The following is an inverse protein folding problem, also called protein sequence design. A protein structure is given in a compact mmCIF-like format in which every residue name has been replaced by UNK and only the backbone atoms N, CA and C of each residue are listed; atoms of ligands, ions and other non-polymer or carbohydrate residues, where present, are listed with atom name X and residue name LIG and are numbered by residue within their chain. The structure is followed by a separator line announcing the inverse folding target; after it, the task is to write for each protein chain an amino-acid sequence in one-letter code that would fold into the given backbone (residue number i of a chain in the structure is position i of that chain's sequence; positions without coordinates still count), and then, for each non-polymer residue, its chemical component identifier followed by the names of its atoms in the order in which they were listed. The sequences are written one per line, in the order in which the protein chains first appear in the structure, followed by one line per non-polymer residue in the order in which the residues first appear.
data_IF_588665331602
#
_entry.id   IF_588665331602
#
_cell.length_a   1.000
_cell.length_b   1.000
_cell.length_c   1.000
_cell.angle_alpha   90.00
_cell.angle_beta   90.00
_cell.angle_gamma   90.00
#
_symmetry.space_group_name_H-M   'P 1'
#
loop_
_entity.id
_entity.type
_entity.pdbx_description
1 polymer ?
#
# COMPACT_ATOMS: atom_id res chain seq x y z
N UNK A 1 4.86 -5.29 -14.35
CA UNK A 1 4.84 -3.99 -13.64
C UNK A 1 4.72 -2.75 -14.77
N UNK A 2 4.30 -2.48 -15.66
CA UNK A 2 4.29 -1.43 -16.57
C UNK A 2 3.29 -0.64 -15.79
N UNK A 3 2.07 -1.51 -15.15
CA UNK A 3 0.77 -0.36 -14.98
C UNK A 3 1.00 -0.08 -13.25
N UNK A 4 1.89 -1.38 -12.56
CA UNK A 4 1.84 -1.21 -11.28
C UNK A 4 2.63 0.41 -10.59
N UNK A 5 3.82 0.57 -12.13
CA UNK A 5 4.99 1.25 -11.13
C UNK A 5 4.03 2.71 -11.10
N UNK A 6 3.80 3.23 -11.80
CA UNK A 6 2.81 4.40 -11.25
C UNK A 6 1.88 3.94 -9.52
N UNK A 7 0.96 3.59 -9.62
CA UNK A 7 0.33 3.02 -8.79
C UNK A 7 1.64 3.08 -7.01
N UNK A 8 3.09 2.42 -7.13
CA UNK A 8 4.25 2.44 -6.19
C UNK A 8 4.64 3.45 -6.21
N UNK A 9 4.80 4.09 -7.20
CA UNK A 9 5.37 5.66 -7.28
C UNK A 9 4.07 6.51 -6.27
N UNK A 10 3.33 6.53 -6.73
CA UNK A 10 2.33 7.56 -6.17
C UNK A 10 2.43 7.36 -4.32
N UNK A 11 1.62 6.41 -4.28
CA UNK A 11 2.12 5.25 -2.71
C UNK A 11 2.87 5.71 -1.90
N UNK A 12 4.10 5.26 -1.76
CA UNK A 12 5.64 4.82 -1.47
C UNK A 12 5.71 6.24 -1.34
N UNK A 13 5.51 7.16 -2.41
CA UNK A 13 6.36 8.70 -2.35
C UNK A 13 5.41 9.90 -1.25
N UNK A 14 4.10 9.51 -1.53
CA UNK A 14 3.27 9.82 -0.86
C UNK A 14 2.98 9.30 0.86
N UNK A 15 3.28 8.48 1.09
CA UNK A 15 3.77 7.87 3.01
C UNK A 15 4.87 8.95 3.54
N UNK A 16 6.51 8.39 2.27
CA UNK A 16 7.57 9.50 2.62
C UNK A 16 7.27 10.80 3.07
N UNK A 17 6.32 11.45 2.16
CA UNK A 17 6.35 13.07 2.16
C UNK A 17 5.08 13.27 3.21
N UNK A 18 4.36 12.36 3.41
CA UNK A 18 2.73 12.35 4.71
C UNK A 18 4.10 12.26 5.89
N UNK A 19 4.93 11.44 6.19
CA UNK A 19 5.16 11.26 7.43
C UNK A 19 6.45 12.66 8.00
N UNK A 20 7.24 12.93 6.93
CA UNK A 20 8.14 14.22 6.51
C UNK A 20 7.16 15.40 7.07
N UNK A 21 5.90 15.48 6.24
CA UNK A 21 5.02 16.37 6.59
C UNK A 21 4.65 16.32 7.78
N UNK A 22 4.01 15.16 8.55
CA UNK A 22 4.16 14.97 10.03
C UNK A 22 4.53 15.12 10.95
N UNK A 23 5.80 14.78 10.81
CA UNK A 23 7.00 14.81 11.77
C UNK A 23 7.36 16.42 11.85
N UNK A 24 7.34 17.23 10.60
CA UNK A 24 7.46 18.87 11.28
C UNK A 24 6.28 19.58 11.98
N UNK A 25 5.04 18.82 11.82
CA UNK A 25 4.06 19.37 11.85
C UNK A 25 3.24 20.52 10.98
N UNK A 26 3.28 20.52 10.29
CA UNK A 26 3.51 21.19 8.74
C UNK A 26 2.18 21.04 8.27
N UNK A 27 1.14 20.25 8.87
CA UNK A 27 -0.22 19.75 8.65
C UNK A 27 -0.88 20.81 9.12
N UNK A 28 -1.83 21.98 8.50
CA UNK A 28 -2.98 22.63 8.88
C UNK A 28 -3.78 22.24 9.78
N UNK A 29 -4.26 22.94 10.94
CA UNK A 29 -4.96 21.81 11.67
C UNK A 29 -6.66 21.43 11.29
N UNK A 30 -6.82 22.79 10.01
CA UNK A 30 -8.38 22.49 9.56
C UNK A 30 -7.81 21.65 8.21
N UNK A 31 -7.09 20.83 7.92
CA UNK A 31 -6.55 19.82 6.83
C UNK A 31 -6.44 18.21 7.80
N UNK A 32 -6.32 18.48 9.05
CA UNK A 32 -6.04 17.32 10.07
C UNK A 32 -7.55 16.51 10.63
N UNK A 33 -7.04 15.53 10.73
CA UNK A 33 -8.48 14.70 10.85
C UNK A 33 -9.14 15.17 12.38
N UNK A 34 -9.71 14.41 12.48
CA UNK A 34 -10.95 14.95 13.46
C UNK A 34 -10.28 14.71 14.89
N UNK A 35 -10.26 15.38 16.19
CA UNK A 35 -9.58 14.75 17.23
C UNK A 35 -8.35 15.08 17.28
N UNK A 36 -7.97 15.82 16.10
CA UNK A 36 -6.09 16.21 16.06
C UNK A 36 -5.56 16.34 17.54
N UNK A 37 -5.59 17.10 18.06
CA UNK A 37 -5.19 17.64 19.61
C UNK A 37 -5.35 16.39 20.93
N UNK A 38 -6.12 15.19 20.52
CA UNK A 38 -6.51 14.17 21.55
C UNK A 38 -5.12 13.13 21.00
N UNK A 39 -4.51 13.25 22.32
CA UNK A 39 -3.44 12.17 22.20
C UNK A 39 -3.28 10.89 21.97
N UNK A 40 -4.30 10.29 22.16
CA UNK A 40 -5.05 8.48 21.76
C UNK A 40 -4.85 8.77 19.84
N UNK A 41 -5.57 10.02 19.23
CA UNK A 41 -5.99 9.64 18.51
C UNK A 41 -4.22 10.27 17.61
N UNK A 42 -3.50 10.65 17.84
CA UNK A 42 -2.47 11.26 17.54
C UNK A 42 -1.50 10.20 17.66
N UNK A 43 -1.52 9.09 18.79
CA UNK A 43 -0.99 7.47 18.98
C UNK A 43 -1.50 6.79 18.14
N UNK A 44 -2.57 6.64 17.74
CA UNK A 44 -3.23 5.54 16.67
C UNK A 44 -2.50 6.28 15.63
N UNK A 45 -2.26 7.20 14.70
CA UNK A 45 -1.68 7.79 13.40
C UNK A 45 -0.79 7.32 13.36
N UNK A 46 0.29 7.44 14.55
CA UNK A 46 1.70 7.69 14.78
C UNK A 46 1.88 6.00 14.49
N UNK A 47 0.70 4.98 15.10
CA UNK A 47 0.88 3.68 14.92
C UNK A 47 1.38 3.37 13.25
N UNK A 48 0.97 4.06 12.82
CA UNK A 48 0.81 3.45 10.45
C UNK A 48 2.46 3.78 10.59
N UNK A 49 3.01 4.90 10.52
CA UNK A 49 4.45 5.11 10.45
C UNK A 49 5.15 3.94 10.05
N UNK A 50 5.82 3.05 11.28
CA UNK A 50 6.12 1.70 10.60
C UNK A 50 5.81 0.81 9.74
N UNK A 51 4.30 0.59 9.48
CA UNK A 51 3.82 0.09 8.32
C UNK A 51 4.06 0.55 6.61
N UNK A 52 4.04 1.88 7.12
CA UNK A 52 3.93 2.82 5.58
C UNK A 52 5.31 2.73 5.46
N UNK A 53 6.10 2.77 6.05
CA UNK A 53 7.67 2.62 5.58
C UNK A 53 8.25 1.38 5.25
N UNK A 54 7.24 0.60 5.93
CA UNK A 54 7.61 -0.70 5.14
C UNK A 54 6.85 -0.89 3.56
N UNK A 55 6.11 -0.55 3.50
CA UNK A 55 5.57 -0.78 2.54
C UNK A 55 6.56 0.42 1.34
N UNK A 56 6.57 1.92 1.46
CA UNK A 56 7.56 1.83 1.07
C UNK A 56 8.87 1.35 0.51
N UNK A 57 9.17 0.97 1.88
CA UNK A 57 10.80 0.13 1.22
C UNK A 57 10.56 -1.09 0.23
N UNK A 58 9.40 -2.00 0.60
CA UNK A 58 9.22 -3.14 -0.41
C UNK A 58 8.53 -2.87 -1.76
N UNK A 59 7.72 -1.40 -1.73
CA UNK A 59 7.20 -1.08 -3.36
C UNK A 59 8.36 -0.47 -3.98
N UNK A 60 9.48 0.22 -3.36
CA UNK A 60 10.59 1.12 -4.05
C UNK A 60 11.57 -0.18 -4.16
N UNK A 61 11.87 -1.02 -3.12
CA UNK A 61 12.90 -2.48 -3.63
C UNK A 61 12.17 -3.24 -5.01
N UNK A 62 11.02 -3.24 -4.75
CA UNK A 62 10.42 -4.35 -6.03
C UNK A 62 10.55 -3.21 -7.69
N UNK A 63 10.04 -1.99 -7.68
CA UNK A 63 10.61 -1.17 -8.53
C UNK A 63 12.35 -1.72 -9.05
N UNK A 64 12.98 -1.05 -8.11
CA UNK A 64 14.60 -1.63 -8.33
C UNK A 64 15.15 -2.36 -8.97
N UNK A 65 14.58 -3.62 -7.76
CA UNK A 65 14.80 -5.13 -8.28
C UNK A 65 14.13 -5.46 -10.22
N UNK A 66 12.83 -4.92 -10.33
CA UNK A 66 12.54 -4.81 -11.67
C UNK A 66 13.51 -4.35 -12.92
N UNK A 67 13.99 -3.66 -12.47
CA UNK A 67 14.91 -2.72 -13.69
C UNK A 67 16.40 -3.53 -13.35
N UNK A 68 16.31 -4.16 -12.22
CA UNK A 68 17.63 -4.80 -12.50
C UNK A 68 17.22 -6.37 -13.24
N UNK A 69 16.22 -6.92 -13.61
CA UNK A 69 15.90 -7.93 -13.75
C UNK A 69 15.75 -9.33 -13.02
N UNK A 70 15.68 -8.72 -11.77
CA UNK A 70 15.57 -9.50 -10.71
C UNK A 70 14.41 -10.07 -10.25
N UNK A 71 14.14 -11.59 -10.38
CA UNK A 71 12.80 -12.14 -10.50
C UNK A 71 12.42 -11.96 -8.93
N UNK A 72 13.25 -12.09 -7.97
CA UNK A 72 12.49 -11.56 -6.87
C UNK A 72 11.95 -10.15 -6.53
N UNK A 73 11.88 -9.24 -7.29
CA UNK A 73 10.77 -8.10 -7.50
C UNK A 73 9.25 -8.31 -7.34
N UNK A 74 8.85 -9.41 -8.03
CA UNK A 74 7.13 -10.18 -7.44
C UNK A 74 6.97 -10.64 -6.08
N UNK A 75 8.14 -11.12 -5.52
CA UNK A 75 7.97 -10.89 -3.58
C UNK A 75 7.62 -9.67 -3.21
N UNK A 76 9.07 -8.88 -3.27
CA UNK A 76 8.44 -7.68 -2.87
C UNK A 76 7.41 -6.69 -3.11
N UNK A 77 6.90 -6.69 -4.51
CA UNK A 77 5.77 -6.77 -5.19
C UNK A 77 4.39 -7.01 -4.37
N UNK A 78 4.71 -7.81 -4.01
CA UNK A 78 2.97 -8.76 -3.00
C UNK A 78 3.19 -8.60 -1.95
N UNK A 79 4.44 -8.15 -1.34
CA UNK A 79 4.53 -7.80 0.43
C UNK A 79 4.25 -6.46 0.20
N UNK A 80 4.47 -5.46 -0.42
CA UNK A 80 4.13 -4.23 -0.29
C UNK A 80 2.44 -3.90 -0.24
N UNK A 81 1.97 -4.73 -2.09
CA UNK A 81 0.46 -4.53 -1.91
C UNK A 81 -0.29 -5.00 -0.60
N UNK A 82 0.09 -6.33 -0.12
CA UNK A 82 -0.60 -6.95 1.01
C UNK A 82 -0.77 -6.14 2.33
N UNK A 83 0.45 -5.19 2.79
CA UNK A 83 0.86 -4.45 3.60
C UNK A 83 -0.17 -3.14 3.35
N UNK A 84 0.13 -2.48 2.07
CA UNK A 84 -0.72 -1.31 1.73
C UNK A 84 -2.42 -1.51 1.65
N UNK A 85 -3.12 -2.78 1.43
CA UNK A 85 -4.31 -3.36 1.52
C UNK A 85 -4.40 -3.21 3.06
N UNK A 86 -3.90 -3.98 3.77
CA UNK A 86 -3.68 -3.88 5.44
C UNK A 86 -4.15 -2.41 5.82
N UNK A 87 -2.91 -1.35 5.62
CA UNK A 87 -3.08 0.04 6.17
C UNK A 87 -4.51 0.49 5.74
N UNK A 88 -4.45 0.66 4.73
CA UNK A 88 -6.29 1.30 4.46
C UNK A 88 -7.41 0.21 4.87
N UNK A 89 -7.09 -0.79 4.86
CA UNK A 89 -8.24 -1.72 5.66
C UNK A 89 -8.14 -0.94 7.44
N UNK A 90 -7.26 -1.00 7.89
CA UNK A 90 -7.25 -1.00 9.14
C UNK A 90 -7.79 0.64 9.39
N UNK A 91 -6.92 1.79 8.74
CA UNK A 91 -7.87 3.00 8.71
C UNK A 91 -9.14 3.47 8.52
N UNK A 92 -9.70 2.72 7.12
CA UNK A 92 -11.08 2.70 7.05
C UNK A 92 -12.20 2.47 8.31
N UNK A 93 -11.41 0.75 9.10
CA UNK A 93 -12.22 0.34 10.14
C UNK A 93 -12.49 1.16 11.40
N UNK A 94 -11.30 1.64 11.32
CA UNK A 94 -10.61 3.08 12.61
C UNK A 94 -12.12 4.06 12.40
N UNK A 95 -12.12 4.33 11.30
CA UNK A 95 -13.17 6.04 10.86
C UNK A 95 -14.42 5.18 10.85
N UNK A 96 -14.79 4.20 10.66
CA UNK A 96 -16.52 3.85 10.12
C UNK A 96 -16.94 3.17 12.04
N UNK A 97 -15.24 2.88 12.99
CA UNK A 97 -16.00 2.47 14.18
C UNK A 97 -16.17 3.94 14.96
N UNK A 98 -15.33 4.99 14.33
CA UNK A 98 -15.33 6.44 14.93
C UNK A 98 -16.25 6.80 14.81
N UNK A 99 -17.03 6.64 13.74
CA UNK A 99 -18.60 7.54 13.49
C UNK A 99 -17.86 8.59 12.51
N UNK A 100 -16.77 8.11 11.84
CA UNK A 100 -16.40 9.55 11.24
C UNK A 100 -16.46 9.53 9.50
N UNK A 101 -16.45 10.41 8.57
CA UNK A 101 -16.96 10.23 7.53
C UNK A 101 -16.48 11.09 6.65
N UNK A 102 -15.17 12.03 7.10
CA UNK A 102 -14.50 12.61 6.36
C UNK A 102 -14.08 12.24 5.03
N UNK A 103 -14.29 13.01 3.69
CA UNK A 103 -14.51 12.12 2.40
C UNK A 103 -12.87 12.42 2.24
N UNK A 104 -12.32 13.27 2.84
CA UNK A 104 -10.49 13.12 2.36
C UNK A 104 -10.17 12.29 2.61
N UNK A 105 -9.88 11.73 3.86
CA UNK A 105 -9.39 10.74 4.24
C UNK A 105 -9.83 9.14 4.37
N UNK A 106 -11.57 9.56 3.54
CA UNK A 106 -12.19 8.27 3.40
C UNK A 106 -11.50 7.86 2.11
N UNK A 107 -11.19 8.61 0.90
CA UNK A 107 -10.66 8.49 -0.28
C UNK A 107 -9.12 7.99 -0.55
N UNK A 108 -8.51 8.73 0.52
CA UNK A 108 -6.80 8.05 0.24
C UNK A 108 -7.11 6.76 0.71
N UNK A 109 -7.27 6.54 1.73
CA UNK A 109 -7.77 4.82 2.49
C UNK A 109 -8.13 3.85 1.47
N UNK A 110 -9.23 4.48 1.14
CA UNK A 110 -10.14 3.68 0.35
C UNK A 110 -9.50 3.28 -1.03
N UNK A 111 -8.52 4.38 -1.43
CA UNK A 111 -7.94 4.23 -2.98
C UNK A 111 -6.62 3.11 -2.29
N UNK A 112 -6.00 3.33 -1.31
CA UNK A 112 -5.04 2.72 -0.27
C UNK A 112 -5.36 0.82 -0.48
N UNK A 113 -6.62 0.59 0.02
CA UNK A 113 -7.20 -0.82 -0.18
C UNK A 113 -8.15 -1.27 -1.14
N UNK A 114 -8.48 -0.49 -2.36
CA UNK A 114 -9.12 -1.19 -2.81
C UNK A 114 -7.81 -1.54 -4.67
N UNK A 115 -7.04 -0.23 -4.86
CA UNK A 115 -6.26 -0.83 -5.74
C UNK A 115 -5.07 -2.25 -5.69
N UNK A 116 -4.80 -2.15 -4.89
CA UNK A 116 -4.01 -3.64 -4.52
C UNK A 116 -4.53 -4.77 -4.64
N UNK A 117 -5.69 -4.64 -4.37
CA UNK A 117 -6.56 -6.13 -4.75
C UNK A 117 -6.57 -6.18 -5.92
N UNK A 118 -6.63 -5.28 -6.60
CA UNK A 118 -6.84 -5.72 -8.18
C UNK A 118 -5.48 -5.95 -8.79
N UNK A 119 -4.71 -5.74 -8.41
CA UNK A 119 -3.07 -6.09 -8.90
C UNK A 119 -2.79 -7.63 -8.03
N UNK A 120 -3.10 -7.56 -7.08
CA UNK A 120 -3.22 -9.30 -6.31
C UNK A 120 -3.44 -10.24 -7.27
N UNK A 121 -5.10 -9.78 -7.54
CA UNK A 121 -5.88 -10.37 -8.77
C UNK A 121 -4.94 -11.11 -9.86
N UNK A 122 -4.32 -10.05 -10.01
CA UNK A 122 -3.71 -10.08 -11.54
C UNK A 122 -2.65 -11.35 -11.45
N UNK A 123 -1.86 -10.63 -10.45
CA UNK A 123 -0.57 -12.14 -10.01
C UNK A 123 -1.25 -13.29 -10.01
N UNK A 124 -2.00 -13.29 -9.56
CA UNK A 124 -2.53 -14.87 -8.53
C UNK A 124 -2.84 -15.39 -10.11
N UNK A 125 -3.99 -14.63 -10.90
CA UNK A 125 -4.06 -15.47 -12.18
C UNK A 125 -2.78 -15.57 -13.14
N UNK A 126 -1.98 -14.99 -13.26
CA UNK A 126 -0.99 -15.50 -13.99
C UNK A 126 0.45 -16.17 -13.21
N UNK A 127 0.25 -16.59 -11.71
CA UNK A 127 0.95 -17.35 -11.23
C UNK A 127 0.51 -18.87 -11.87
N UNK A 128 -0.77 -18.89 -11.75
CA UNK A 128 -1.91 -19.77 -11.90
C UNK A 128 -1.90 -20.39 -13.70
N UNK A 129 -1.44 -19.44 -14.36
CA UNK A 129 -0.95 -19.38 -16.20
C UNK A 129 0.30 -19.93 -16.20
N UNK A 130 1.14 -19.61 -15.57
CA UNK A 130 2.18 -19.62 -16.16
C UNK A 130 2.64 -21.21 -15.32
N UNK A 131 1.90 -21.57 -13.94
CA UNK A 131 2.21 -23.21 -13.15
C UNK A 131 1.21 -24.44 -14.46
N UNK A 132 0.01 -23.89 -15.04
CA UNK A 132 -0.77 -24.59 -16.02
C UNK A 132 -0.12 -25.26 -17.08
N UNK A 133 0.53 -24.19 -17.75
CA UNK A 133 1.71 -24.30 -18.71
C UNK A 133 2.63 -24.97 -18.73
N UNK A 134 3.54 -25.39 -17.49
CA UNK A 134 4.66 -26.15 -17.00
C UNK A 134 4.03 -27.77 -16.87
N UNK A 135 2.98 -27.74 -16.61
CA UNK A 135 2.45 -29.28 -16.31
C UNK A 135 1.79 -29.97 -17.57
N UNK A 136 1.02 -28.42 -18.77
CA UNK A 136 1.21 -29.07 -19.80
C UNK A 136 2.50 -29.74 -20.65
N UNK A 137 3.74 -29.12 -20.90
CA UNK A 137 4.93 -28.98 -21.42
C UNK A 137 5.64 -30.86 -20.47
N UNK A 138 5.45 -30.41 -19.29
CA UNK A 138 6.05 -31.82 -19.00
C UNK A 138 4.99 -33.41 -19.19
N UNK A 139 3.96 -33.01 -19.72
CA UNK A 139 2.94 -34.35 -20.32
C UNK A 139 3.27 -34.54 -21.94
N UNK A 140 4.11 -34.00 -22.86
CA UNK A 140 4.06 -33.90 -24.01
C UNK A 140 5.79 -34.80 -23.96
N UNK A 141 6.12 -35.10 -23.02
CA UNK A 141 7.83 -35.75 -23.12
C UNK A 141 7.57 -37.27 -22.42
#
# INVERSE_FOLDING_TARGET
MKYLKPFFLVTDIGFIIYWIVTFFNLIPKSWAFKDYDNSIIIAWNWSFFPLDILISITGLSSLYLYNKNREVWKTFALISLILTFCSGLQAIAFWVYSNDYDITWWIMNLYLMIYPLFFLKMFIKRDKDETSESFRGAKTI
#
